data_IF_000348438384
#
_entry.id   IF_000348438384
#
_cell.length_a   1.000
_cell.length_b   1.000
_cell.length_c   1.000
_cell.angle_alpha   90.00
_cell.angle_beta   90.00
_cell.angle_gamma   90.00
#
_symmetry.space_group_name_H-M   'P 1'
#
loop_
_entity.id
_entity.type
_entity.pdbx_description
1 polymer ?
#
# COMPACT_ATOMS: atom_id res chain seq x y z
N UNK A 1 -27.06 21.37 -10.23
CA UNK A 1 -25.99 21.88 -9.24
C UNK A 1 -25.05 20.47 -8.73
N UNK A 2 -24.27 19.80 -9.43
CA UNK A 2 -23.33 18.89 -9.26
C UNK A 2 -21.96 19.38 -8.78
N UNK A 3 -22.13 19.46 -7.55
CA UNK A 3 -20.69 19.17 -7.13
C UNK A 3 -20.24 18.36 -7.01
N UNK A 4 -19.32 17.64 -7.42
CA UNK A 4 -18.49 16.17 -7.76
C UNK A 4 -17.42 17.19 -6.89
N UNK A 5 -17.55 16.99 -5.33
CA UNK A 5 -15.93 16.84 -4.73
C UNK A 5 -14.88 15.90 -4.48
N UNK A 6 -13.93 17.04 -5.54
CA UNK A 6 -12.53 16.60 -5.40
C UNK A 6 -12.69 16.19 -4.24
N UNK A 7 -11.99 14.85 -4.65
CA UNK A 7 -11.15 14.29 -3.18
C UNK A 7 -9.81 14.74 -2.87
N UNK A 8 -9.22 15.24 -1.57
CA UNK A 8 -8.27 15.92 -1.27
C UNK A 8 -7.13 14.98 -2.14
N UNK A 9 -6.55 16.03 -2.94
CA UNK A 9 -4.99 15.67 -3.58
C UNK A 9 -4.43 14.56 -2.81
N UNK A 10 -4.60 12.86 -3.76
CA UNK A 10 -4.17 11.94 -2.98
C UNK A 10 -2.59 12.05 -2.98
N UNK A 11 -1.76 11.98 -2.26
CA UNK A 11 -0.61 12.20 -2.17
C UNK A 11 0.56 11.16 -2.35
N UNK A 12 -0.15 10.32 -3.87
CA UNK A 12 0.19 9.33 -4.56
C UNK A 12 2.17 10.54 -5.06
N UNK A 13 3.26 9.26 -4.97
CA UNK A 13 4.64 9.67 -5.63
C UNK A 13 4.28 10.36 -6.67
N UNK A 14 4.74 11.52 -7.48
CA UNK A 14 5.03 12.07 -8.50
C UNK A 14 5.53 10.92 -9.95
N UNK A 15 6.15 9.49 -9.52
CA UNK A 15 6.84 8.57 -10.01
C UNK A 15 6.46 6.90 -9.32
N UNK A 16 5.74 6.66 -10.47
CA UNK A 16 5.45 5.34 -9.76
C UNK A 16 7.04 4.69 -9.43
N UNK A 17 6.83 3.59 -8.69
CA UNK A 17 8.42 2.86 -7.76
C UNK A 17 8.42 1.56 -8.83
N UNK A 18 9.75 1.47 -9.21
CA UNK A 18 10.20 0.27 -10.31
C UNK A 18 9.56 -1.12 -9.81
N UNK A 19 9.32 -1.67 -11.02
CA UNK A 19 8.79 -2.67 -10.86
C UNK A 19 9.49 -3.95 -10.18
N UNK A 20 10.87 -3.81 -10.13
CA UNK A 20 11.76 -4.80 -8.96
C UNK A 20 11.58 -4.19 -7.80
N UNK A 21 11.48 -2.72 -7.20
CA UNK A 21 11.51 -2.08 -5.86
C UNK A 21 9.98 -2.59 -5.23
N UNK A 22 9.11 -2.56 -6.22
CA UNK A 22 8.02 -2.95 -5.93
C UNK A 22 7.62 -4.76 -5.40
N UNK A 23 8.67 -5.75 -6.51
CA UNK A 23 8.61 -6.90 -5.89
C UNK A 23 9.58 -7.07 -4.70
N UNK A 24 10.52 -6.37 -4.41
CA UNK A 24 11.46 -6.77 -2.97
C UNK A 24 10.54 -6.36 -1.70
N UNK A 25 9.35 -5.04 -1.83
CA UNK A 25 8.40 -4.69 -1.05
C UNK A 25 7.52 -5.38 -0.55
N UNK A 26 6.94 -6.33 -1.87
CA UNK A 26 6.04 -7.19 -1.86
C UNK A 26 6.63 -8.49 -0.86
N UNK A 27 7.65 -8.61 -1.44
CA UNK A 27 8.64 -10.24 -0.28
C UNK A 27 8.72 -9.77 0.86
N UNK A 28 9.33 -8.62 1.19
CA UNK A 28 9.13 -7.83 2.74
C UNK A 28 8.00 -7.95 3.39
N UNK A 29 6.37 -7.93 3.00
CA UNK A 29 5.40 -7.99 2.80
C UNK A 29 5.28 -9.22 3.66
N UNK A 30 5.29 -10.06 2.36
CA UNK A 30 5.24 -11.81 2.98
C UNK A 30 5.89 -12.55 3.55
N UNK A 31 7.04 -12.10 4.22
CA UNK A 31 8.16 -12.68 5.25
C UNK A 31 7.29 -11.94 6.27
N UNK A 32 6.75 -10.67 6.61
CA UNK A 32 6.30 -10.48 7.65
C UNK A 32 4.98 -11.23 7.81
N UNK A 33 4.25 -11.71 7.19
CA UNK A 33 3.47 -12.74 7.16
C UNK A 33 4.31 -13.94 7.85
N UNK A 34 4.77 -14.37 7.33
CA UNK A 34 5.52 -15.49 6.98
C UNK A 34 5.67 -16.09 8.68
N UNK A 35 6.79 -14.82 9.57
CA UNK A 35 7.01 -14.41 10.92
C UNK A 35 5.60 -14.77 11.96
N UNK A 36 4.80 -13.99 11.62
CA UNK A 36 3.42 -14.40 12.08
C UNK A 36 2.74 -15.57 11.60
N UNK A 37 2.96 -16.84 11.30
CA UNK A 37 2.54 -17.86 10.80
C UNK A 37 0.99 -17.46 9.77
N UNK A 38 1.33 -16.62 9.20
CA UNK A 38 0.29 -16.13 8.44
C UNK A 38 0.63 -16.10 6.99
N UNK A 39 -0.44 -16.68 6.43
CA UNK A 39 -0.29 -16.69 4.80
C UNK A 39 -1.03 -15.38 4.14
N UNK A 40 -0.68 -15.47 3.25
CA UNK A 40 -0.94 -13.90 2.35
C UNK A 40 -2.21 -14.92 1.90
N UNK A 41 -3.70 -14.39 1.47
CA UNK A 41 -4.85 -14.79 0.90
C UNK A 41 -4.58 -14.35 -0.71
N UNK A 42 -5.06 -14.86 -1.56
CA UNK A 42 -4.76 -14.84 -3.47
C UNK A 42 -5.47 -12.69 -3.28
N UNK A 43 -6.91 -13.15 -2.59
CA UNK A 43 -7.72 -11.69 -3.24
C UNK A 43 -6.52 -10.43 -2.29
N UNK A 44 -6.00 -10.64 -1.57
CA UNK A 44 -4.76 -9.73 -0.90
C UNK A 44 -4.31 -9.11 -2.01
N UNK A 45 -2.98 -10.47 -2.76
CA UNK A 45 -2.38 -10.37 -3.62
C UNK A 45 -2.97 -9.09 -5.03
N UNK A 46 -3.93 -9.95 -5.05
CA UNK A 46 -5.10 -8.71 -6.18
C UNK A 46 -5.26 -7.42 -6.05
N UNK A 47 -5.57 -7.17 -4.66
CA UNK A 47 -6.14 -6.00 -3.95
C UNK A 47 -4.89 -4.75 -4.20
N UNK A 48 -3.77 -5.64 -3.52
CA UNK A 48 -2.49 -4.78 -3.88
C UNK A 48 -2.13 -3.85 -5.46
N UNK A 49 -2.25 -5.30 -6.17
CA UNK A 49 -1.60 -5.08 -7.46
C UNK A 49 -2.78 -4.04 -7.95
N UNK A 50 -3.49 -4.51 -7.86
CA UNK A 50 -4.74 -3.33 -8.32
C UNK A 50 -4.44 -1.95 -8.17
N UNK A 51 -4.66 -1.75 -6.62
CA UNK A 51 -4.28 -0.64 -5.95
C UNK A 51 -3.12 0.11 -6.84
N UNK A 52 -1.55 -0.69 -6.61
CA UNK A 52 -0.39 -0.22 -7.47
C UNK A 52 -0.85 -0.01 -8.75
N UNK A 53 -1.86 -0.50 -9.68
CA UNK A 53 -1.83 -0.24 -10.91
C UNK A 53 -2.62 1.16 -11.17
N UNK A 54 -3.05 2.14 -9.89
CA UNK A 54 -3.86 2.73 -9.98
C UNK A 54 -5.33 2.74 -10.11
N UNK A 55 -5.65 1.45 -10.39
CA UNK A 55 -7.24 1.04 -10.11
C UNK A 55 -8.08 1.39 -8.58
N UNK A 56 -9.23 2.44 -8.79
CA UNK A 56 -10.15 1.90 -8.06
C UNK A 56 -10.74 0.66 -8.00
N UNK A 57 -11.26 0.11 -6.58
CA UNK A 57 -11.96 -1.23 -6.56
C UNK A 57 -12.37 -1.36 -5.14
N UNK A 58 -13.39 -2.91 -5.04
CA UNK A 58 -14.35 -2.89 -4.03
C UNK A 58 -13.47 -4.22 -3.43
N UNK A 59 -13.22 -3.79 -2.18
CA UNK A 59 -12.60 -5.60 -1.47
C UNK A 59 -13.91 -6.26 -0.75
N UNK A 60 -14.16 -7.23 -1.54
CA UNK A 60 -15.48 -8.27 -0.64
C UNK A 60 -14.71 -9.41 -0.29
N UNK A 61 -14.58 -9.22 1.34
CA UNK A 61 -14.27 -10.52 1.69
C UNK A 61 -14.66 -10.43 3.28
N UNK A 62 -14.97 -11.88 3.49
CA UNK A 62 -15.58 -12.24 4.93
C UNK A 62 -14.82 -12.28 5.66
N UNK A 63 -15.13 -11.82 7.25
CA UNK A 63 -15.13 -11.71 8.18
C UNK A 63 -13.69 -12.76 8.87
N UNK A 64 -12.80 -11.84 9.71
CA UNK A 64 -11.69 -12.70 9.78
C UNK A 64 -10.46 -13.22 9.01
N UNK A 65 -10.69 -12.38 7.11
CA UNK A 65 -9.36 -13.10 6.26
C UNK A 65 -8.81 -11.86 6.45
N UNK A 66 -8.78 -10.99 6.74
CA UNK A 66 -8.03 -9.72 6.94
C UNK A 66 -8.15 -8.51 5.71
N UNK A 67 -9.61 -8.38 5.38
CA UNK A 67 -9.82 -7.01 4.60
C UNK A 67 -9.05 -5.81 4.75
N UNK A 68 -8.63 -5.98 5.85
CA UNK A 68 -7.98 -4.19 6.14
C UNK A 68 -6.74 -4.52 6.08
N UNK A 69 -6.02 -5.62 6.35
CA UNK A 69 -4.79 -6.06 5.79
C UNK A 69 -4.30 -5.80 4.06
N UNK A 70 -5.70 -6.31 3.67
CA UNK A 70 -6.18 -6.38 2.01
C UNK A 70 -6.13 -4.79 1.39
N UNK A 71 -6.48 -4.09 2.22
CA UNK A 71 -6.72 -2.31 1.57
C UNK A 71 -4.95 -2.06 2.19
N UNK A 72 -4.61 -2.22 3.57
CA UNK A 72 -3.78 -0.99 4.23
C UNK A 72 -2.22 -1.56 3.54
N UNK A 73 -1.86 -2.69 2.57
CA UNK A 73 -0.60 -2.92 2.81
C UNK A 73 -0.76 -2.55 1.29
N UNK A 74 -1.36 -1.99 0.29
CA UNK A 74 -1.35 -1.35 -0.87
C UNK A 74 -0.26 -0.34 -0.69
N UNK A 75 -0.84 0.82 -0.47
CA UNK A 75 0.06 1.89 0.51
C UNK A 75 1.19 1.77 0.96
N UNK A 76 1.76 1.17 1.74
CA UNK A 76 2.42 0.41 2.64
C UNK A 76 3.76 -0.64 1.29
N UNK A 77 3.24 -1.20 0.52
CA UNK A 77 4.47 -2.02 -0.42
C UNK A 77 4.60 -0.55 -1.07
N UNK A 78 3.78 0.86 -1.61
CA UNK A 78 4.25 1.64 -2.37
C UNK A 78 5.21 2.59 -1.68
N UNK A 79 4.80 2.61 -0.85
CA UNK A 79 5.94 3.19 0.27
C UNK A 79 7.24 2.91 0.64
N UNK A 80 7.23 1.65 0.94
CA UNK A 80 8.59 0.68 0.95
C UNK A 80 9.49 0.71 0.10
N UNK A 81 8.43 0.69 -1.39
CA UNK A 81 9.42 0.78 -2.75
C UNK A 81 9.94 2.25 -3.26
N UNK A 82 9.58 2.98 -2.47
CA UNK A 82 9.80 4.48 -2.66
C UNK A 82 11.32 4.98 -1.45
N UNK A 83 10.77 4.01 -0.11
CA UNK A 83 12.16 3.73 1.08
C UNK A 83 13.64 3.31 0.09
N UNK A 84 13.35 2.54 -0.62
CA UNK A 84 14.01 1.72 -1.49
C UNK A 84 14.92 3.18 -2.79
N UNK A 85 14.16 3.68 -3.06
CA UNK A 85 14.35 4.87 -4.08
C UNK A 85 15.54 5.80 -2.88
N UNK A 86 15.37 6.15 -1.86
CA UNK A 86 15.44 7.56 -1.22
C UNK A 86 15.61 6.96 0.45
N UNK A 87 16.79 5.80 0.43
CA UNK A 87 17.68 5.26 1.99
C UNK A 87 17.49 6.54 2.92
N UNK A 88 17.85 7.73 2.90
CA UNK A 88 17.83 8.87 4.02
C UNK A 88 17.45 9.87 3.13
N UNK A 89 15.92 10.15 3.48
CA UNK A 89 15.25 11.41 3.84
C UNK A 89 14.71 10.98 5.23
N UNK A 90 14.94 10.68 6.44
CA UNK A 90 14.11 11.28 7.62
C UNK A 90 13.83 12.07 7.95
N UNK A 91 13.08 12.72 7.07
CA UNK A 91 12.89 14.53 7.54
C UNK A 91 12.17 14.28 9.13
N UNK A 92 12.81 14.59 9.88
CA UNK A 92 12.65 15.14 11.70
C UNK A 92 11.25 16.02 11.44
N UNK A 93 10.47 16.08 10.59
CA UNK A 93 9.13 16.54 11.30
C UNK A 93 8.45 15.86 12.25
N UNK A 94 8.18 16.11 13.34
CA UNK A 94 7.62 15.63 14.45
C UNK A 94 6.04 15.46 14.07
N UNK A 95 5.37 15.02 13.88
CA UNK A 95 3.83 15.21 13.39
C UNK A 95 2.92 15.75 14.60
N UNK A 96 2.53 17.17 14.15
CA UNK A 96 1.66 17.71 15.51
C UNK A 96 0.18 17.66 14.88
N UNK A 97 0.01 16.66 16.25
CA UNK A 97 -1.22 16.77 16.08
C UNK A 97 -1.67 18.05 16.61
N UNK A 98 -2.96 18.78 15.74
CA UNK A 98 -3.73 19.72 16.28
C UNK A 98 -4.76 19.62 17.10
#
# INVERSE_FOLDING_TARGET
>A
MSGRSQLPSSNRPASPPSQAAIMRATRQVESWFAGRKWKVFPFQKQAWKSFLSGQSGLIHATTGTGKTLAAWLGPVIEALAEAEKNPCSITDSPLKVL
#
